data_IF_888379283493
#
_entry.id   IF_888379283493
#
_cell.length_a   1.000
_cell.length_b   1.000
_cell.length_c   1.000
_cell.angle_alpha   90.00
_cell.angle_beta   90.00
_cell.angle_gamma   90.00
#
_symmetry.space_group_name_H-M   'P 1'
#
loop_
_entity.id
_entity.type
_entity.pdbx_description
1 polymer ?
#
# COMPACT_ATOMS: atom_id res chain seq x y z
N UNK A 1 -11.60 -28.04 -4.25
CA UNK A 1 -12.12 -26.69 -4.17
C UNK A 1 -11.30 -25.90 -4.56
N UNK A 2 -9.76 -26.07 -5.70
CA UNK A 2 -9.36 -24.99 -6.40
C UNK A 2 -9.15 -24.43 -7.38
N UNK A 3 -10.13 -24.86 -8.11
CA UNK A 3 -10.08 -24.48 -9.69
C UNK A 3 -10.84 -22.77 -9.68
N UNK A 4 -11.57 -22.64 -9.14
CA UNK A 4 -12.27 -21.10 -8.90
C UNK A 4 -11.87 -20.06 -8.51
N UNK A 5 -10.55 -20.13 -7.78
CA UNK A 5 -9.49 -19.21 -7.36
C UNK A 5 -8.89 -18.57 -8.12
N UNK A 6 -8.68 -19.68 -9.37
CA UNK A 6 -7.54 -19.18 -10.46
C UNK A 6 -8.04 -18.45 -11.11
N UNK A 7 -8.96 -18.46 -11.55
CA UNK A 7 -9.90 -17.81 -12.77
C UNK A 7 -10.11 -15.87 -12.58
N UNK A 8 -10.57 -15.57 -10.65
CA UNK A 8 -10.49 -14.49 -10.19
C UNK A 8 -8.60 -13.92 -10.62
N UNK A 9 -8.17 -14.41 -10.71
CA UNK A 9 -6.80 -13.61 -10.85
C UNK A 9 -6.27 -13.28 -12.39
N UNK A 10 -7.21 -13.83 -13.53
CA UNK A 10 -6.61 -13.15 -14.59
C UNK A 10 -7.49 -12.21 -15.48
N UNK A 11 -8.27 -11.55 -15.06
CA UNK A 11 -8.92 -10.45 -15.78
C UNK A 11 -8.30 -9.02 -16.04
N UNK A 12 -8.03 -8.39 -16.53
CA UNK A 12 -7.81 -6.82 -16.66
C UNK A 12 -9.12 -6.57 -16.40
N UNK A 13 -9.33 -5.48 -15.60
CA UNK A 13 -10.32 -4.00 -15.61
C UNK A 13 -10.86 -3.99 -17.01
N UNK A 14 -11.92 -4.53 -17.44
CA UNK A 14 -12.85 -4.27 -18.53
C UNK A 14 -13.94 -3.14 -17.81
N UNK A 15 -14.16 -1.63 -18.28
CA UNK A 15 -15.10 -0.99 -17.62
C UNK A 15 -16.72 -1.34 -17.37
N UNK A 16 -16.67 -2.52 -17.13
CA UNK A 16 -17.61 -3.55 -16.71
C UNK A 16 -17.72 -4.16 -15.58
N UNK A 17 -16.61 -4.05 -14.84
CA UNK A 17 -16.84 -5.00 -13.86
C UNK A 17 -16.61 -3.71 -12.65
N UNK A 18 -17.55 -4.30 -11.31
CA UNK A 18 -17.73 -3.47 -10.02
C UNK A 18 -16.93 -2.78 -9.37
N UNK A 19 -16.78 -2.10 -8.39
CA UNK A 19 -15.87 -1.29 -7.95
C UNK A 19 -15.67 -2.65 -6.82
N UNK A 20 -16.98 -2.91 -6.05
CA UNK A 20 -16.89 -4.36 -5.02
C UNK A 20 -16.15 -5.09 -6.01
N UNK A 21 -16.20 -5.78 -6.95
CA UNK A 21 -15.69 -7.04 -7.70
C UNK A 21 -14.04 -6.98 -7.54
N UNK A 22 -13.54 -5.39 -7.87
CA UNK A 22 -12.28 -4.82 -8.15
C UNK A 22 -11.86 -5.27 -6.42
N UNK A 23 -12.35 -4.75 -5.83
CA UNK A 23 -12.49 -4.50 -3.75
C UNK A 23 -11.97 -6.09 -3.49
N UNK A 24 -12.98 -6.88 -4.03
CA UNK A 24 -12.64 -8.32 -3.24
C UNK A 24 -10.83 -8.97 -4.37
N UNK A 25 -11.11 -8.66 -6.03
CA UNK A 25 -9.66 -8.75 -6.47
C UNK A 25 -8.26 -8.27 -5.60
N UNK A 26 -8.70 -6.79 -5.42
CA UNK A 26 -7.18 -6.79 -4.21
C UNK A 26 -7.43 -7.00 -2.90
N UNK A 27 -8.15 -7.07 -2.40
CA UNK A 27 -8.17 -8.18 -1.15
C UNK A 27 -7.51 -9.57 -1.11
N UNK A 28 -8.12 -10.02 -2.17
CA UNK A 28 -7.59 -11.62 -2.60
C UNK A 28 -6.03 -11.43 -3.20
N UNK A 29 -5.43 -10.64 -3.90
CA UNK A 29 -3.78 -10.33 -3.96
C UNK A 29 -3.45 -9.81 -2.53
N UNK A 30 -3.85 -9.20 -1.72
CA UNK A 30 -3.32 -8.67 -0.56
C UNK A 30 -2.93 -10.20 0.48
N UNK A 31 -4.45 -10.95 0.13
CA UNK A 31 -3.47 -12.13 1.26
C UNK A 31 -3.12 -12.96 0.76
N UNK A 32 -3.01 -13.15 -0.93
CA UNK A 32 -1.89 -14.37 -1.93
C UNK A 32 -0.64 -13.73 -1.56
N UNK A 33 -0.35 -12.80 -1.62
CA UNK A 33 0.84 -11.95 -1.50
C UNK A 33 1.42 -11.69 -0.10
N UNK A 34 0.49 -11.77 0.98
CA UNK A 34 1.21 -11.87 2.61
C UNK A 34 1.58 -13.56 2.37
N UNK A 35 0.95 -14.21 1.76
CA UNK A 35 1.12 -15.84 1.92
C UNK A 35 2.03 -16.46 1.22
N UNK A 36 2.36 -15.72 0.00
CA UNK A 36 3.65 -16.34 -0.78
C UNK A 36 5.15 -15.24 -0.21
N UNK A 37 4.76 -14.16 0.32
CA UNK A 37 5.74 -13.61 1.07
C UNK A 37 6.79 -14.30 2.55
N UNK A 38 5.74 -15.28 3.41
CA UNK A 38 5.60 -16.07 4.62
C UNK A 38 6.69 -17.55 3.62
N UNK A 39 6.12 -17.83 2.40
CA UNK A 39 7.02 -18.64 2.11
C UNK A 39 8.33 -18.79 1.85
N UNK A 40 8.73 -17.69 1.34
CA UNK A 40 9.78 -17.61 1.21
C UNK A 40 11.41 -17.29 2.36
N UNK A 41 10.47 -17.63 3.67
CA UNK A 41 10.96 -17.47 4.82
C UNK A 41 11.24 -18.89 5.30
N UNK A 42 10.38 -19.88 4.54
CA UNK A 42 10.33 -21.39 5.39
C UNK A 42 10.99 -22.02 4.40
N UNK A 43 11.76 -23.20 5.33
CA UNK A 43 13.02 -24.11 4.56
C UNK A 43 12.20 -24.99 4.45
N UNK A 44 11.16 -25.47 3.64
CA UNK A 44 10.46 -26.45 3.51
C UNK A 44 9.91 -26.76 2.16
N UNK A 45 10.19 -25.49 1.34
CA UNK A 45 9.08 -25.58 -0.11
C UNK A 45 9.91 -26.16 -1.41
N UNK A 46 9.18 -26.36 -2.28
CA UNK A 46 9.63 -26.51 -3.53
C UNK A 46 9.68 -24.77 -4.06
N UNK A 47 11.12 -24.29 -4.11
CA UNK A 47 11.20 -23.15 -4.47
C UNK A 47 10.67 -22.76 -5.94
N UNK A 48 10.45 -23.46 -7.03
CA UNK A 48 10.32 -23.39 -8.18
C UNK A 48 8.38 -23.13 -8.64
N UNK A 49 7.89 -24.12 -7.51
CA UNK A 49 6.79 -23.24 -8.07
C UNK A 49 6.16 -22.04 -6.42
N UNK A 50 6.69 -21.63 -6.16
CA UNK A 50 7.00 -20.40 -5.15
C UNK A 50 7.61 -18.74 -6.09
N UNK A 51 8.57 -19.28 -6.82
CA UNK A 51 8.82 -18.55 -8.18
C UNK A 51 7.92 -18.08 -8.64
N UNK A 52 7.23 -19.10 -9.66
CA UNK A 52 6.20 -18.99 -10.39
C UNK A 52 5.09 -18.31 -9.79
N UNK A 53 4.44 -18.73 -8.58
CA UNK A 53 3.43 -18.64 -8.45
C UNK A 53 3.57 -16.56 -7.71
N UNK A 54 4.99 -16.01 -7.36
CA UNK A 54 5.43 -14.42 -7.30
C UNK A 54 5.19 -14.05 -8.59
N UNK A 55 6.11 -14.29 -9.84
CA UNK A 55 6.35 -13.89 -10.62
C UNK A 55 4.63 -13.62 -11.63
N UNK A 56 3.59 -14.43 -11.27
CA UNK A 56 1.86 -14.53 -11.52
C UNK A 56 1.34 -13.53 -10.91
N UNK A 57 2.30 -13.29 -9.56
CA UNK A 57 1.18 -12.15 -8.60
C UNK A 57 1.84 -10.77 -8.79
N UNK A 58 3.15 -10.49 -9.11
CA UNK A 58 4.21 -9.31 -9.35
C UNK A 58 3.63 -9.01 -11.00
N UNK A 59 2.97 -9.84 -11.83
CA UNK A 59 2.51 -9.53 -13.31
C UNK A 59 0.98 -8.96 -12.82
N UNK A 60 0.10 -9.90 -12.14
CA UNK A 60 -0.97 -9.50 -12.03
C UNK A 60 -1.14 -8.15 -11.16
N UNK A 61 -0.63 -7.89 -10.20
CA UNK A 61 -0.67 -6.51 -9.70
C UNK A 61 -0.38 -5.51 -10.53
N UNK A 62 0.93 -5.81 -11.29
CA UNK A 62 1.33 -4.33 -12.51
C UNK A 62 -0.25 -4.42 -13.19
N UNK A 63 -0.41 -5.29 -13.88
CA UNK A 63 -1.79 -5.19 -14.64
C UNK A 63 -3.34 -4.60 -13.84
N UNK A 64 -3.15 -4.70 -12.84
CA UNK A 64 -4.17 -4.60 -12.06
C UNK A 64 -4.10 -3.20 -11.73
N UNK A 65 -2.97 -2.74 -11.20
CA UNK A 65 -3.01 -1.22 -11.27
C UNK A 65 -2.68 -0.52 -12.51
N UNK A 66 -2.48 -0.61 -13.44
CA UNK A 66 -2.62 0.44 -14.56
C UNK A 66 -3.93 0.73 -15.41
N UNK A 67 -4.98 -0.38 -14.66
CA UNK A 67 -6.06 -0.74 -14.98
C UNK A 67 -6.98 -0.01 -14.03
N UNK A 68 -6.55 0.09 -12.71
CA UNK A 68 -7.32 0.81 -11.57
C UNK A 68 -7.74 2.49 -12.37
N UNK A 69 -9.29 2.82 -11.84
CA UNK A 69 -9.47 4.21 -11.98
C UNK A 69 -8.75 5.04 -10.89
N UNK A 70 -8.89 6.44 -11.36
CA UNK A 70 -8.01 7.51 -10.79
C UNK A 70 -8.43 7.79 -9.46
N UNK A 71 -8.27 7.59 -7.96
CA UNK A 71 -8.72 8.04 -6.77
C UNK A 71 -9.51 9.16 -6.65
N UNK A 72 -9.26 10.19 -7.42
CA UNK A 72 -9.74 12.02 -6.98
C UNK A 72 -10.93 12.11 -8.21
N UNK A 73 -11.84 12.22 -7.31
CA UNK A 73 -12.96 12.46 -8.27
C UNK A 73 -12.87 13.79 -9.00
N UNK A 74 -13.12 14.30 -9.83
CA UNK A 74 -13.45 15.68 -10.69
C UNK A 74 -14.49 16.76 -9.81
N UNK A 75 -14.70 17.64 -9.34
CA UNK A 75 -15.83 18.73 -8.87
C UNK A 75 -16.58 18.36 -10.23
N UNK A 76 -17.91 18.05 -9.53
CA UNK A 76 -19.00 17.79 -10.78
C UNK A 76 -19.97 19.35 -11.22
N UNK A 77 -19.16 20.10 -9.92
CA UNK A 77 -19.90 21.89 -9.59
C UNK A 77 -18.89 22.46 -10.98
N UNK A 78 -19.71 23.14 -12.22
CA UNK A 78 -19.11 24.08 -12.70
C UNK A 78 -18.55 25.46 -11.80
N UNK A 79 -19.14 25.18 -11.14
CA UNK A 79 -18.70 27.07 -10.32
C UNK A 79 -17.95 26.44 -9.18
N UNK A 80 -17.37 25.23 -8.97
CA UNK A 80 -16.47 25.18 -7.83
C UNK A 80 -14.87 25.75 -8.38
N UNK A 81 -14.49 27.14 -7.19
CA UNK A 81 -13.47 27.48 -7.27
C UNK A 81 -12.23 26.83 -7.60
N UNK A 82 -11.48 27.00 -8.61
CA UNK A 82 -10.54 26.67 -9.21
C UNK A 82 -8.90 25.99 -7.89
N UNK A 83 -9.63 26.56 -6.47
CA UNK A 83 -8.91 25.69 -5.34
C UNK A 83 -9.61 24.42 -4.89
N UNK A 84 -10.63 24.31 -5.75
CA UNK A 84 -11.70 23.28 -4.52
C UNK A 84 -10.63 22.32 -4.89
N UNK A 85 -9.80 21.39 -3.82
CA UNK A 85 -9.68 19.97 -4.07
C UNK A 85 -10.30 19.34 -4.54
N UNK A 86 -9.95 18.41 -5.38
CA UNK A 86 -10.97 17.13 -5.93
C UNK A 86 -11.51 15.39 -4.94
N UNK A 87 -12.10 15.53 -4.55
CA UNK A 87 -12.91 14.71 -3.44
C UNK A 87 -12.53 13.45 -3.50
N UNK A 88 -11.97 12.15 -2.86
CA UNK A 88 -11.43 11.55 -2.69
C UNK A 88 -12.66 10.51 -2.95
N UNK A 89 -12.90 9.72 -3.63
CA UNK A 89 -13.35 8.22 -3.61
C UNK A 89 -12.60 7.15 -2.85
N UNK A 90 -13.36 6.68 -1.39
CA UNK A 90 -13.28 6.20 -0.31
C UNK A 90 -13.04 4.56 -0.95
N UNK A 91 -13.91 4.27 -1.57
CA UNK A 91 -13.73 2.82 -2.09
C UNK A 91 -12.69 2.87 -3.44
N UNK A 92 -12.18 3.66 -4.11
CA UNK A 92 -10.99 3.45 -5.18
C UNK A 92 -10.08 3.26 -4.11
N UNK A 93 -9.85 4.44 -2.94
CA UNK A 93 -9.05 4.63 -2.25
C UNK A 93 -8.38 3.30 -1.60
N UNK A 94 -8.93 2.61 -1.22
CA UNK A 94 -8.69 1.48 -0.28
C UNK A 94 -8.66 0.45 -1.37
N UNK A 95 -8.90 0.60 -2.28
CA UNK A 95 -8.32 -0.81 -3.41
C UNK A 95 -7.04 -0.29 -3.87
N UNK A 96 -6.66 1.05 -4.25
CA UNK A 96 -4.94 1.47 -4.82
C UNK A 96 -4.27 0.90 -3.33
N UNK A 97 -4.69 1.46 -2.03
CA UNK A 97 -3.83 1.08 -0.56
C UNK A 97 -3.61 -0.56 -0.67
N UNK A 98 -4.58 -1.46 -0.96
CA UNK A 98 -4.21 -2.70 -1.23
C UNK A 98 -3.43 -3.20 -2.09
N UNK A 99 -2.97 -2.62 -3.28
CA UNK A 99 -2.38 -3.11 -3.97
C UNK A 99 -1.22 -2.29 -3.69
N UNK A 100 -1.13 -1.27 -3.14
CA UNK A 100 0.34 -1.32 -2.60
C UNK A 100 0.76 -1.76 -1.86
N UNK A 101 0.30 -1.99 -0.76
CA UNK A 101 0.69 -3.08 0.63
C UNK A 101 0.80 -4.68 0.17
N UNK A 102 -0.19 -4.26 -0.94
CA UNK A 102 0.30 -6.33 -1.61
C UNK A 102 1.84 -5.90 -2.32
N UNK A 103 1.94 -5.25 -3.00
CA UNK A 103 3.10 -4.80 -3.47
C UNK A 103 4.39 -5.21 -2.87
N UNK A 104 4.60 -4.37 -1.80
CA UNK A 104 5.23 -4.34 -0.47
C UNK A 104 5.15 -5.33 -0.12
N UNK A 105 4.36 -6.26 0.37
CA UNK A 105 4.39 -7.75 0.79
C UNK A 105 4.86 -8.72 -0.21
N UNK A 106 4.70 -8.42 -1.39
CA UNK A 106 5.39 -9.63 -1.98
C UNK A 106 7.15 -9.26 -2.36
N UNK A 107 7.36 -8.29 -2.22
CA UNK A 107 8.88 -7.61 -2.46
C UNK A 107 9.67 -7.97 -1.02
N UNK A 108 9.11 -7.54 -0.24
CA UNK A 108 9.74 -7.36 1.20
C UNK A 108 10.79 -8.54 1.33
N UNK A 109 10.56 -9.92 1.14
CA UNK A 109 11.78 -10.61 1.75
C UNK A 109 13.05 -10.25 0.87
N UNK A 110 12.63 -9.79 -0.03
CA UNK A 110 14.15 -9.10 -1.05
C UNK A 110 14.61 -8.17 -1.38
N UNK A 111 13.91 -7.52 -0.89
CA UNK A 111 14.41 -5.82 -0.59
C UNK A 111 15.54 -5.21 0.13
N UNK A 112 15.80 -6.31 1.44
CA UNK A 112 17.70 -5.66 0.97
C UNK A 112 18.50 -6.35 0.40
N UNK A 113 18.31 -7.61 -0.42
CA UNK A 113 19.25 -8.31 -1.21
C UNK A 113 18.94 -7.74 -2.69
N UNK A 114 18.18 -7.30 -2.98
CA UNK A 114 17.89 -7.17 -4.49
C UNK A 114 17.20 -5.77 -5.01
N UNK A 115 18.38 -4.32 -5.25
CA UNK A 115 17.77 -3.17 -5.84
C UNK A 115 16.67 -3.04 -6.13
N UNK A 116 16.13 -3.98 -7.06
CA UNK A 116 14.53 -3.99 -7.46
C UNK A 116 13.57 -3.88 -6.84
N UNK A 117 13.39 -4.87 -5.74
CA UNK A 117 12.55 -5.63 -5.20
C UNK A 117 12.91 -4.30 -4.08
N UNK A 118 13.43 -3.81 -3.82
CA UNK A 118 13.71 -2.93 -2.83
C UNK A 118 13.01 -1.67 -3.43
N UNK A 119 13.42 -0.98 -4.90
CA UNK A 119 12.75 0.27 -5.52
C UNK A 119 11.22 0.00 -5.13
N UNK A 120 10.65 -1.19 -5.92
CA UNK A 120 9.56 -1.42 -5.69
C UNK A 120 8.69 -0.80 -4.32
N UNK A 121 9.45 -1.79 -3.70
CA UNK A 121 8.76 -1.36 -2.32
C UNK A 121 8.77 0.21 -1.64
N UNK A 122 9.79 0.78 -1.81
CA UNK A 122 10.02 2.34 -1.71
C UNK A 122 8.54 2.82 -2.75
N UNK A 123 8.64 2.54 -3.79
CA UNK A 123 7.84 3.26 -4.55
C UNK A 123 6.57 3.26 -4.14
N UNK A 124 5.59 1.65 -4.19
CA UNK A 124 4.70 1.29 -3.04
C UNK A 124 4.51 2.33 -1.98
N UNK A 125 5.48 2.75 -1.54
CA UNK A 125 5.20 3.50 0.43
C UNK A 125 4.97 4.70 -0.16
N UNK A 126 5.75 5.20 -1.19
CA UNK A 126 5.67 6.73 -1.45
C UNK A 126 4.51 7.12 -2.02
N UNK A 127 4.22 5.82 -3.36
CA UNK A 127 2.95 6.27 -3.61
C UNK A 127 1.33 5.92 -2.60
N UNK A 128 1.59 5.35 -1.67
CA UNK A 128 0.78 5.04 -0.36
C UNK A 128 0.75 6.09 0.21
N UNK A 129 2.04 6.71 0.82
CA UNK A 129 1.98 8.06 1.55
C UNK A 129 1.12 9.15 0.95
N UNK A 130 1.21 9.52 -0.33
CA UNK A 130 0.78 10.20 -1.76
C UNK A 130 -0.45 10.16 -1.48
N UNK A 131 -1.28 9.39 -1.49
CA UNK A 131 -2.57 9.14 -1.38
C UNK A 131 -3.22 9.41 -0.38
N UNK A 132 -2.47 9.10 0.89
CA UNK A 132 -2.82 9.28 2.08
C UNK A 132 -2.71 10.93 2.42
N UNK A 133 -1.54 11.68 1.83
CA UNK A 133 -2.33 13.28 2.31
C UNK A 133 -3.53 13.72 1.63
N UNK A 134 -3.59 13.05 0.89
CA UNK A 134 -5.02 13.81 0.29
C UNK A 134 -6.28 13.31 1.34
N UNK A 135 -6.04 12.46 2.04
CA UNK A 135 -7.48 12.32 2.48
C UNK A 135 -7.45 13.62 3.59
N UNK A 136 -9.05 13.58 3.71
CA UNK A 136 -9.72 15.02 4.60
C UNK A 136 -10.08 14.30 6.04
N UNK A 137 -10.29 15.16 6.87
CA UNK A 137 -11.07 14.30 8.19
C UNK A 137 -12.12 13.84 8.12
N UNK A 138 -12.73 14.58 7.01
CA UNK A 138 -14.40 13.70 6.20
C UNK A 138 -14.42 12.44 6.13
N UNK A 139 -13.33 11.46 5.32
CA UNK A 139 -13.25 10.63 5.13
C UNK A 139 -12.67 9.45 5.76
N UNK A 140 -12.20 9.72 6.86
CA UNK A 140 -11.88 8.71 8.11
C UNK A 140 -13.01 8.03 8.57
N UNK A 141 -14.04 8.19 8.50
CA UNK A 141 -15.23 7.40 9.41
C UNK A 141 -15.42 6.78 7.59
N UNK A 142 -15.41 6.39 6.65
CA UNK A 142 -15.63 5.38 5.57
C UNK A 142 -14.15 4.52 5.10
N UNK A 143 -13.30 4.58 6.17
CA UNK A 143 -12.21 3.64 5.68
C UNK A 143 -12.02 2.82 7.20
N UNK A 144 -12.03 1.37 5.94
CA UNK A 144 -11.52 0.17 5.96
C UNK A 144 -11.01 0.02 7.69
N UNK A 145 -10.93 -0.56 8.74
CA UNK A 145 -9.98 -0.99 9.48
C UNK A 145 -8.54 -1.67 9.24
N UNK A 146 -8.49 -2.27 7.84
CA UNK A 146 -7.74 -3.38 7.18
C UNK A 146 -6.24 -2.01 6.88
N UNK A 147 -6.77 -0.45 6.79
CA UNK A 147 -5.65 0.73 6.39
C UNK A 147 -5.09 0.44 7.20
N UNK A 148 -4.70 0.14 8.44
CA UNK A 148 -4.00 0.17 9.26
C UNK A 148 -3.59 -1.02 9.12
N UNK A 149 -3.75 -1.96 8.56
CA UNK A 149 -2.49 -2.87 8.24
C UNK A 149 -1.43 -2.59 6.83
N UNK A 150 -2.24 -1.76 5.87
CA UNK A 150 -1.50 -1.37 4.60
C UNK A 150 -0.60 -0.32 5.06
N UNK A 151 -1.04 0.51 6.39
CA UNK A 151 0.27 2.06 6.24
C UNK A 151 1.09 1.38 7.46
N UNK A 152 0.68 0.38 8.25
CA UNK A 152 1.83 -0.39 9.01
C UNK A 152 3.12 -0.87 7.95
N UNK A 153 2.70 -1.76 6.61
CA UNK A 153 3.43 -2.08 5.89
C UNK A 153 4.36 -0.84 5.15
N UNK A 154 3.38 -0.06 5.09
CA UNK A 154 3.93 1.31 4.26
C UNK A 154 5.24 2.21 5.10
N UNK A 155 4.91 2.02 6.37
CA UNK A 155 6.02 2.75 7.41
C UNK A 155 6.69 1.89 7.40
N UNK A 156 6.84 0.66 7.71
CA UNK A 156 8.17 -0.28 7.61
C UNK A 156 9.12 -0.32 7.12
N UNK A 157 8.42 -0.31 5.27
CA UNK A 157 9.25 0.25 4.17
C UNK A 157 9.91 1.67 4.50
N UNK A 158 9.12 2.73 4.90
CA UNK A 158 10.27 4.14 5.21
C UNK A 158 10.79 4.16 6.14
N UNK A 159 11.21 3.06 7.27
CA UNK A 159 11.62 3.38 8.55
C UNK A 159 12.80 2.84 8.43
N UNK A 160 12.97 2.09 7.36
CA UNK A 160 13.81 0.82 6.66
C UNK A 160 14.79 1.99 5.84
N UNK A 161 14.38 2.25 5.08
CA UNK A 161 14.84 3.58 4.30
C UNK A 161 15.98 4.68 4.84
N UNK A 162 14.90 4.89 5.83
CA UNK A 162 15.31 6.19 6.88
C UNK A 162 16.87 5.31 7.68
N UNK A 163 16.61 4.33 7.68
CA UNK A 163 17.94 3.83 8.58
C UNK A 163 19.41 3.62 7.89
N UNK A 164 18.83 3.44 6.50
CA UNK A 164 20.02 2.82 5.78
C UNK A 164 20.64 4.15 4.52
N UNK A 165 19.47 5.54 4.84
CA UNK A 165 20.39 6.63 4.31
C UNK A 165 20.88 7.39 5.79
N UNK A 166 20.50 7.43 7.23
CA UNK A 166 21.15 7.83 7.97
C UNK A 166 22.65 7.84 8.28
N UNK A 167 23.27 9.67 8.29
CA UNK A 167 24.43 9.35 8.50
C UNK A 167 25.56 10.03 7.24
N UNK A 168 24.39 10.30 6.04
CA UNK A 168 25.28 10.83 4.70
C UNK A 168 24.59 11.61 4.26
N UNK A 169 24.82 13.23 4.76
CA UNK A 169 24.93 14.22 4.09
C UNK A 169 24.78 14.84 2.88
N UNK A 170 24.94 13.94 1.74
CA UNK A 170 24.30 14.03 0.84
C UNK A 170 22.69 13.20 0.54
N UNK A 171 22.37 12.63 1.34
CA UNK A 171 20.94 12.48 1.66
C UNK A 171 19.90 13.03 2.28
N UNK A 172 20.42 14.11 2.71
CA UNK A 172 19.67 15.05 3.73
C UNK A 172 18.54 15.09 3.28
N UNK A 173 18.08 15.98 1.91
CA UNK A 173 16.48 16.46 1.40
C UNK A 173 16.07 14.77 1.00
N UNK A 174 16.61 14.23 0.93
CA UNK A 174 16.12 12.54 0.74
C UNK A 174 14.91 12.07 1.88
N UNK A 175 16.12 12.06 3.26
CA UNK A 175 15.79 12.00 4.49
C UNK A 175 14.95 12.77 5.05
N UNK A 176 14.83 14.07 4.69
CA UNK A 176 13.44 14.83 5.03
C UNK A 176 12.27 14.68 4.38
N UNK A 177 12.45 13.72 3.31
CA UNK A 177 10.93 13.90 2.34
C UNK A 177 10.67 12.28 2.49
N UNK A 178 11.46 11.37 3.25
CA UNK A 178 10.79 10.14 4.02
C UNK A 178 10.55 10.44 5.11
N UNK A 179 10.82 11.04 5.89
CA UNK A 179 10.51 11.88 7.31
C UNK A 179 8.88 12.16 7.34
N UNK A 180 9.00 13.27 6.20
CA UNK A 180 7.44 13.50 5.62
C UNK A 180 6.73 12.72 5.77
N UNK A 181 7.11 12.04 4.90
CA UNK A 181 6.02 10.64 4.66
C UNK A 181 5.63 9.86 5.32
N UNK A 182 6.77 9.48 6.56
CA UNK A 182 6.45 8.23 7.61
C UNK A 182 5.52 9.68 8.73
N UNK A 183 5.85 10.67 9.09
CA UNK A 183 4.60 12.00 9.73
C UNK A 183 3.21 12.23 9.05
N UNK A 184 3.12 11.89 7.74
CA UNK A 184 2.07 11.28 7.01
C UNK A 184 1.32 10.25 7.34
N UNK A 185 1.82 9.40 6.95
CA UNK A 185 1.28 7.96 7.27
C UNK A 185 0.75 7.71 8.95
N UNK A 186 1.52 8.46 9.89
CA UNK A 186 1.45 8.23 11.08
C UNK A 186 0.32 8.90 11.87
N UNK A 187 0.45 10.53 11.04
CA UNK A 187 -0.83 11.04 11.24
C UNK A 187 -2.25 10.27 10.85
N UNK A 188 -2.02 10.06 10.03
CA UNK A 188 -3.37 9.14 9.05
C UNK A 188 -3.71 8.19 9.89
N UNK A 189 -3.02 6.95 10.54
CA UNK A 189 -3.02 5.77 11.31
C UNK A 189 -3.78 6.49 13.03
N UNK A 190 -3.31 7.66 13.33
CA UNK A 190 -3.87 8.16 14.43
C UNK A 190 -5.47 8.79 14.06
N UNK A 191 -5.64 9.66 12.97
CA UNK A 191 -7.27 10.05 12.57
C UNK A 191 -8.29 8.86 12.08
N UNK A 192 -7.20 7.74 11.92
CA UNK A 192 -8.44 6.82 11.65
C UNK A 192 -8.42 5.47 12.79
N UNK A 193 -7.09 5.78 13.57
CA UNK A 193 -7.25 5.01 15.03
C UNK A 193 -8.21 5.57 15.99
N UNK A 194 -8.87 7.04 15.99
CA UNK A 194 -10.57 7.53 16.68
C UNK A 194 -11.48 6.37 16.70
N UNK A 195 -11.51 6.18 15.58
CA UNK A 195 -12.70 4.64 15.63
C UNK A 195 -12.46 3.68 15.51
N UNK A 196 -10.95 3.10 15.44
CA UNK A 196 -10.37 1.90 15.18
C UNK A 196 -9.08 1.36 16.38
N UNK A 197 -9.19 1.35 17.51
CA UNK A 197 -8.58 1.14 18.58
C UNK A 197 -6.81 0.62 18.02
N UNK A 198 -7.18 -0.92 17.57
CA UNK A 198 -6.45 -1.29 16.61
C UNK A 198 -5.43 -0.12 16.30
N UNK A 199 -5.86 0.42 15.19
CA UNK A 199 -4.87 1.11 14.29
C UNK A 199 -4.20 2.32 15.34
N UNK A 200 -4.79 2.88 16.17
CA UNK A 200 -4.57 3.65 17.19
C UNK A 200 -3.25 3.18 17.94
N UNK A 201 -3.25 1.92 17.97
CA UNK A 201 -2.21 1.01 18.78
C UNK A 201 -1.01 0.56 17.87
N UNK A 202 -1.66 0.55 16.35
CA UNK A 202 -0.19 0.61 15.47
C UNK A 202 0.06 1.74 15.33
N UNK A 203 -0.07 2.67 15.09
CA UNK A 203 0.55 4.28 14.78
C UNK A 203 1.50 4.59 15.94
N UNK A 204 1.00 3.91 17.59
CA UNK A 204 1.77 4.08 18.38
C UNK A 204 2.84 3.33 18.60
N UNK A 205 3.16 2.06 18.18
CA UNK A 205 4.23 1.29 17.25
C UNK A 205 5.32 1.65 16.65
N UNK A 206 4.51 2.58 15.37
CA UNK A 206 5.32 3.11 14.32
C UNK A 206 6.12 3.87 15.24
N UNK A 207 5.32 5.04 15.58
CA UNK A 207 6.65 6.12 16.13
C UNK A 207 7.28 5.87 17.19
N UNK A 208 6.89 4.81 18.37
CA UNK A 208 7.74 4.45 18.88
C UNK A 208 9.13 3.66 17.83
N UNK A 209 8.77 3.13 17.05
CA UNK A 209 9.90 2.26 16.35
C UNK A 209 11.07 3.32 15.21
N UNK A 210 10.76 4.66 15.73
CA UNK A 210 11.05 5.86 15.02
C UNK A 210 12.75 6.01 15.39
N UNK A 211 13.57 5.59 14.73
CA UNK A 211 15.07 6.19 15.09
C UNK A 211 15.38 7.49 15.45
N UNK A 212 15.74 7.60 16.79
CA UNK A 212 15.91 8.51 17.21
C UNK A 212 16.86 9.57 16.36
N UNK A 213 16.58 11.22 16.24
CA UNK A 213 16.89 11.88 15.30
C UNK A 213 18.09 12.20 15.85
#
# INVERSE_FOLDING_TARGET
>A
MNYLCSQITNIPYSGRESINAVRAKAATLFERTARVSLCFNSVSRNTEQLWVDFQNLDAVLTRLSVSLPAVRIPSEDPHAHPSTRPRIDVHTFIIHSLIHASAIQLHSPFAFKEANSQQKCLSAATLASTLASDLEESDFPFLDPIMGTCWTLVADVLLRELLLLRGSPAMEQQLANLNHQLDTIILAMKRCGRTTPLVAYQANKVEQSRPDS
#
